data_IF_043374516967
#
_entry.id   IF_043374516967
#
_cell.length_a   1.000
_cell.length_b   1.000
_cell.length_c   1.000
_cell.angle_alpha   90.00
_cell.angle_beta   90.00
_cell.angle_gamma   90.00
#
_symmetry.space_group_name_H-M   'P 1'
#
loop_
_entity.id
_entity.type
_entity.pdbx_description
1 polymer ?
#
# COMPACT_ATOMS: atom_id res chain seq x y z
N UNK A 1 -20.96 -20.32 4.32
CA UNK A 1 -19.77 -20.47 4.08
C UNK A 1 -18.34 -19.81 3.43
N UNK A 2 -18.15 -18.19 3.14
CA UNK A 2 -16.91 -18.14 2.53
C UNK A 2 -16.23 -18.90 2.15
N UNK A 3 -16.06 -19.30 1.03
CA UNK A 3 -14.88 -20.19 0.65
C UNK A 3 -13.41 -19.46 0.95
N UNK A 4 -12.36 -19.74 1.63
CA UNK A 4 -11.29 -19.34 1.87
C UNK A 4 -10.54 -18.72 0.78
N UNK A 5 -9.62 -17.45 0.88
CA UNK A 5 -9.54 -16.72 -0.15
C UNK A 5 -8.07 -17.42 -0.24
N UNK A 6 -7.92 -18.26 -1.49
CA UNK A 6 -6.38 -18.39 -2.10
C UNK A 6 -5.45 -17.69 -2.54
N UNK A 7 -4.30 -17.95 -1.91
CA UNK A 7 -2.90 -16.54 -2.44
C UNK A 7 -3.34 -15.83 -3.48
N UNK A 8 -3.70 -16.89 -4.71
CA UNK A 8 -3.93 -16.55 -6.28
C UNK A 8 -4.47 -15.81 -6.39
N UNK A 9 -5.92 -15.78 -6.11
CA UNK A 9 -6.89 -15.20 -5.38
C UNK A 9 -7.09 -13.67 -4.90
N UNK A 10 -6.03 -13.77 -3.71
CA UNK A 10 -5.79 -12.23 -3.07
C UNK A 10 -5.09 -11.60 -3.85
N UNK A 11 -3.48 -12.53 -4.89
CA UNK A 11 -2.66 -11.76 -5.57
C UNK A 11 -3.91 -10.51 -6.59
N UNK A 12 -4.90 -11.70 -7.52
CA UNK A 12 -6.05 -10.99 -8.37
C UNK A 12 -7.07 -9.94 -8.28
N UNK A 13 -7.32 -9.86 -6.91
CA UNK A 13 -7.83 -8.64 -5.94
C UNK A 13 -7.03 -7.63 -5.65
N UNK A 14 -5.47 -7.62 -5.66
CA UNK A 14 -4.52 -6.51 -4.64
C UNK A 14 -4.72 -5.92 -6.55
N UNK A 15 -4.22 -7.11 -7.28
CA UNK A 15 -3.66 -6.95 -8.95
C UNK A 15 -5.13 -5.65 -9.37
N UNK A 16 -6.26 -6.17 -9.21
CA UNK A 16 -7.57 -5.25 -10.04
C UNK A 16 -7.73 -3.84 -9.17
N UNK A 17 -7.27 -3.47 -7.76
CA UNK A 17 -7.03 -2.67 -7.06
C UNK A 17 -6.10 -1.72 -7.02
N UNK A 18 -5.17 -1.98 -7.31
CA UNK A 18 -3.96 -1.29 -7.74
C UNK A 18 -3.60 -1.18 -9.48
N UNK A 19 -4.16 -1.44 -10.26
CA UNK A 19 -4.46 -1.39 -11.13
C UNK A 19 -5.08 0.02 -11.98
N UNK A 20 -5.85 0.39 -11.04
CA UNK A 20 -6.41 1.90 -11.04
C UNK A 20 -5.22 2.84 -10.72
N UNK A 21 -4.37 2.45 -10.00
CA UNK A 21 -3.16 3.26 -9.83
C UNK A 21 -2.12 3.26 -10.53
N UNK A 22 -2.21 2.26 -11.50
CA UNK A 22 -1.21 1.92 -12.80
C UNK A 22 0.32 1.35 -12.72
N UNK A 23 0.24 0.95 -11.09
CA UNK A 23 1.81 0.99 -10.58
C UNK A 23 1.69 -0.92 -10.31
N UNK A 24 0.97 -1.76 -11.36
CA UNK A 24 0.99 -3.09 -11.21
C UNK A 24 2.21 -3.44 -12.46
N UNK A 25 2.87 -5.04 -12.39
CA UNK A 25 3.41 -4.94 -13.62
C UNK A 25 2.90 -5.76 -14.84
N UNK A 26 3.24 -5.24 -15.98
CA UNK A 26 2.69 -5.79 -17.12
C UNK A 26 3.53 -6.87 -17.17
N UNK A 27 2.02 -8.07 -17.56
CA UNK A 27 3.09 -9.37 -17.87
C UNK A 27 4.00 -9.89 -19.10
N UNK A 28 4.29 -10.78 -18.89
CA UNK A 28 5.63 -10.73 -19.95
C UNK A 28 5.89 -10.64 -21.46
N UNK A 29 4.14 -11.03 -21.69
CA UNK A 29 4.01 -11.45 -23.50
C UNK A 29 3.44 -10.16 -23.87
N UNK A 30 3.55 -9.43 -23.74
CA UNK A 30 2.83 -7.84 -23.70
C UNK A 30 3.12 -7.22 -25.30
N UNK A 31 2.27 -6.79 -26.32
CA UNK A 31 2.97 -6.08 -27.32
C UNK A 31 3.54 -4.64 -27.01
N UNK A 32 4.90 -3.94 -27.75
CA UNK A 32 5.25 -2.96 -27.65
C UNK A 32 4.41 -1.60 -27.22
N UNK A 33 3.58 -1.30 -28.14
CA UNK A 33 2.34 -0.24 -28.09
C UNK A 33 1.52 -0.44 -27.11
N UNK A 34 1.65 -1.45 -26.20
CA UNK A 34 0.73 -1.74 -25.10
C UNK A 34 1.46 -1.15 -23.76
N UNK A 35 2.52 -1.61 -23.76
CA UNK A 35 3.92 -1.05 -22.80
C UNK A 35 4.29 0.21 -23.01
N UNK A 36 3.98 0.85 -24.05
CA UNK A 36 4.71 2.22 -24.19
C UNK A 36 2.98 3.32 -23.65
N UNK A 37 2.14 2.78 -23.65
CA UNK A 37 0.52 2.92 -23.41
C UNK A 37 0.61 3.22 -22.33
N UNK A 38 0.53 2.41 -21.32
CA UNK A 38 0.75 1.73 -19.78
C UNK A 38 1.84 2.98 -19.32
N UNK A 39 3.14 2.77 -19.91
CA UNK A 39 4.03 3.71 -19.47
C UNK A 39 3.32 5.08 -19.22
N UNK A 40 3.45 5.42 -20.14
CA UNK A 40 2.42 6.95 -20.30
C UNK A 40 1.16 6.98 -19.39
N UNK A 41 0.16 6.34 -18.81
CA UNK A 41 -0.71 6.44 -18.27
C UNK A 41 -0.59 6.38 -16.94
N UNK A 42 0.47 5.90 -16.98
CA UNK A 42 1.20 5.32 -15.21
C UNK A 42 1.91 6.92 -15.03
N UNK A 43 2.79 7.42 -15.58
CA UNK A 43 3.27 8.98 -15.94
C UNK A 43 2.35 10.13 -15.41
N UNK A 44 1.69 9.94 -16.10
CA UNK A 44 -0.02 10.87 -16.19
C UNK A 44 -0.67 10.92 -14.80
N UNK A 45 -1.12 9.77 -14.33
CA UNK A 45 -1.43 9.34 -13.26
C UNK A 45 -0.69 10.10 -12.17
N UNK A 46 0.76 9.48 -12.45
CA UNK A 46 2.03 10.29 -11.07
C UNK A 46 1.90 11.51 -11.11
N UNK A 47 1.80 12.38 -12.38
CA UNK A 47 1.67 13.79 -12.87
C UNK A 47 0.30 14.52 -12.04
N UNK A 48 -0.55 13.98 -12.34
CA UNK A 48 -1.42 14.06 -11.58
C UNK A 48 -2.15 14.53 -9.74
N UNK A 49 -1.19 12.97 -9.48
CA UNK A 49 -1.12 13.07 -7.47
C UNK A 49 0.26 14.31 -7.65
N UNK A 50 1.04 14.30 -8.20
CA UNK A 50 2.47 15.37 -8.08
C UNK A 50 2.00 16.91 -8.41
N UNK A 51 0.70 17.32 -9.44
CA UNK A 51 0.18 18.19 -9.11
C UNK A 51 0.20 19.28 -7.94
N UNK A 52 -0.01 18.57 -6.51
CA UNK A 52 0.46 19.30 -5.15
C UNK A 52 1.83 19.19 -4.70
N UNK A 53 2.29 18.07 -5.21
CA UNK A 53 4.17 17.68 -4.84
C UNK A 53 4.70 18.78 -6.22
N UNK A 54 4.65 19.74 -6.88
CA UNK A 54 4.82 20.21 -7.58
C UNK A 54 5.48 21.43 -7.41
N UNK A 55 5.33 22.32 -6.66
CA UNK A 55 5.71 22.73 -5.18
C UNK A 55 6.77 22.22 -4.58
N UNK A 56 6.55 21.15 -4.30
CA UNK A 56 8.43 21.13 -3.23
C UNK A 56 9.24 20.45 -4.48
N UNK A 57 8.81 19.83 -5.74
CA UNK A 57 9.43 19.55 -6.40
C UNK A 57 10.26 20.51 -7.34
N UNK A 58 9.72 21.62 -7.21
CA UNK A 58 10.52 22.81 -7.79
C UNK A 58 11.93 23.11 -6.83
N UNK A 59 11.72 22.76 -5.59
CA UNK A 59 13.25 22.77 -5.07
C UNK A 59 14.28 21.35 -5.18
N UNK A 60 13.34 20.59 -5.68
CA UNK A 60 14.46 19.25 -6.14
C UNK A 60 14.83 19.33 -7.89
N UNK A 61 14.22 20.27 -8.38
CA UNK A 61 14.27 20.43 -10.14
C UNK A 61 15.72 21.25 -9.95
N UNK A 62 16.36 21.69 -8.81
CA UNK A 62 17.69 22.68 -8.98
C UNK A 62 18.73 21.26 -8.69
N UNK A 63 18.29 19.97 -8.60
CA UNK A 63 19.35 18.54 -8.17
C UNK A 63 18.90 17.32 -9.23
N UNK A 64 19.57 18.28 -10.50
CA UNK A 64 18.95 17.11 -11.61
C UNK A 64 19.53 15.80 -12.09
N UNK A 65 19.40 14.11 -11.40
CA UNK A 65 20.16 13.32 -11.29
C UNK A 65 19.53 11.98 -11.07
N UNK A 66 17.81 12.43 -10.68
CA UNK A 66 16.65 11.68 -9.91
C UNK A 66 15.74 10.88 -10.89
N UNK A 67 15.79 10.80 -12.35
CA UNK A 67 15.02 9.78 -13.56
C UNK A 67 15.50 8.21 -13.01
N UNK A 68 17.06 7.94 -13.02
CA UNK A 68 17.52 6.68 -12.83
C UNK A 68 17.16 6.48 -11.27
N UNK A 69 17.09 6.61 -10.48
CA UNK A 69 16.53 6.46 -9.07
C UNK A 69 15.17 6.03 -9.05
N UNK A 70 14.46 6.35 -9.97
CA UNK A 70 12.96 6.32 -10.05
C UNK A 70 12.68 5.01 -10.86
N UNK A 71 13.98 4.64 -11.53
CA UNK A 71 13.22 3.94 -12.78
C UNK A 71 14.20 2.28 -11.48
N UNK A 72 15.31 2.25 -11.18
CA UNK A 72 15.80 1.54 -10.17
C UNK A 72 15.44 1.44 -9.03
N UNK A 73 14.13 1.96 -8.42
CA UNK A 73 13.11 1.28 -7.30
C UNK A 73 12.28 0.98 -7.72
N UNK A 74 11.56 1.18 -9.24
CA UNK A 74 10.65 0.27 -9.71
C UNK A 74 11.21 -1.24 -10.08
N UNK A 75 12.17 -1.42 -10.35
CA UNK A 75 12.88 -2.53 -10.56
C UNK A 75 13.33 -3.75 -9.30
N UNK A 76 13.56 -2.84 -8.42
CA UNK A 76 13.51 -3.53 -7.16
C UNK A 76 12.39 -3.94 -6.31
N UNK A 77 11.37 -3.48 -6.65
CA UNK A 77 9.86 -3.58 -6.08
C UNK A 77 9.41 -4.88 -7.19
N UNK A 78 9.75 -4.12 -8.74
CA UNK A 78 9.18 -5.98 -8.97
C UNK A 78 9.85 -6.96 -8.73
N UNK A 79 11.47 -6.81 -8.52
CA UNK A 79 12.51 -8.12 -8.31
C UNK A 79 11.54 -8.40 -6.34
N UNK A 80 11.45 -7.97 -5.52
CA UNK A 80 10.74 -8.67 -4.20
C UNK A 80 9.55 -8.89 -4.75
N UNK A 81 8.38 -8.36 -6.04
CA UNK A 81 7.06 -8.77 -5.88
C UNK A 81 7.12 -10.36 -6.41
N UNK A 82 8.58 -10.54 -7.82
CA UNK A 82 8.56 -11.59 -8.55
C UNK A 82 9.13 -13.13 -7.85
N UNK A 83 9.85 -12.76 -6.39
CA UNK A 83 10.47 -13.91 -5.54
C UNK A 83 8.93 -13.95 -4.72
N UNK A 84 8.49 -13.42 -4.56
CA UNK A 84 7.32 -13.55 -3.81
C UNK A 84 6.36 -14.69 -4.09
N UNK A 85 5.99 -14.21 -5.76
CA UNK A 85 5.34 -14.83 -6.55
C UNK A 85 5.66 -16.64 -7.00
N UNK A 86 6.80 -16.39 -6.92
CA UNK A 86 7.95 -17.97 -7.62
C UNK A 86 7.74 -18.67 -6.16
N UNK A 87 8.16 -18.19 -5.18
CA UNK A 87 8.04 -18.85 -3.97
C UNK A 87 6.21 -19.41 -3.41
N UNK A 88 5.44 -18.13 -3.46
CA UNK A 88 3.89 -19.19 -3.26
C UNK A 88 3.68 -19.92 -4.40
N UNK A 89 4.30 -20.31 -5.64
CA UNK A 89 4.13 -21.29 -6.66
C UNK A 89 4.71 -22.80 -6.29
N UNK A 90 5.69 -21.93 -6.07
CA UNK A 90 6.94 -23.65 -5.30
C UNK A 90 6.57 -23.90 -3.84
N UNK A 91 5.43 -23.48 -3.16
CA UNK A 91 5.29 -23.27 -1.75
C UNK A 91 5.17 -24.65 -1.39
N UNK A 92 5.41 -25.24 -0.32
CA UNK A 92 5.33 -26.76 0.04
C UNK A 92 3.90 -26.78 1.01
N UNK A 93 2.78 -28.15 0.63
CA UNK A 93 1.32 -27.87 1.25
C UNK A 93 1.41 -27.39 2.66
N UNK A 94 2.46 -27.77 4.24
CA UNK A 94 2.25 -26.29 4.82
C UNK A 94 2.34 -25.36 5.01
N UNK A 95 3.46 -24.94 3.83
CA UNK A 95 3.82 -23.05 4.24
C UNK A 95 2.82 -22.43 3.34
N UNK A 96 1.40 -23.09 2.29
CA UNK A 96 0.20 -22.77 1.73
C UNK A 96 -0.83 -22.76 3.13
N UNK A 97 -0.54 -23.69 3.65
CA UNK A 97 -1.51 -23.19 5.21
C UNK A 97 -1.42 -21.80 5.98
N UNK A 98 -0.12 -22.28 5.99
CA UNK A 98 0.39 -20.66 7.04
C UNK A 98 0.47 -19.21 6.32
N UNK A 99 0.83 -19.11 4.96
CA UNK A 99 0.04 -18.61 4.20
C UNK A 99 -1.32 -18.25 3.91
N UNK A 100 -2.07 -19.04 3.75
CA UNK A 100 -3.66 -19.28 3.72
C UNK A 100 -4.29 -18.52 5.00
N UNK A 101 -3.59 -18.71 6.06
CA UNK A 101 -4.08 -18.59 7.53
C UNK A 101 -3.77 -16.78 7.67
N UNK A 102 -2.57 -16.69 7.36
CA UNK A 102 -2.15 -14.92 7.41
C UNK A 102 -3.08 -14.19 6.86
N UNK A 103 -3.55 -14.96 5.05
CA UNK A 103 -4.32 -14.24 4.41
C UNK A 103 -5.73 -13.76 4.81
N UNK A 104 -5.99 -15.10 5.55
CA UNK A 104 -7.56 -15.03 6.49
C UNK A 104 -7.59 -13.81 6.96
N UNK A 105 -6.72 -13.74 7.80
CA UNK A 105 -6.48 -13.10 9.04
C UNK A 105 -6.57 -10.94 8.68
N UNK A 106 -5.75 -10.67 7.40
CA UNK A 106 -5.80 -9.70 7.02
C UNK A 106 -6.96 -9.38 6.14
N UNK A 107 -7.29 -9.85 5.20
CA UNK A 107 -8.21 -10.22 3.85
C UNK A 107 -9.58 -9.35 3.95
N UNK A 108 -10.42 -9.55 5.15
CA UNK A 108 -11.80 -8.87 5.51
C UNK A 108 -11.51 -7.62 5.83
N UNK A 109 -10.41 -7.20 6.70
CA UNK A 109 -10.00 -5.77 7.29
C UNK A 109 -9.65 -5.24 5.71
N UNK A 110 -8.31 -5.89 4.90
CA UNK A 110 -7.67 -5.01 3.91
C UNK A 110 -9.12 -4.81 3.01
N UNK A 111 -9.62 -5.92 2.59
CA UNK A 111 -10.65 -6.05 1.35
C UNK A 111 -12.09 -4.77 1.91
N UNK A 112 -11.85 -4.75 3.42
CA UNK A 112 -13.65 -3.54 3.96
C UNK A 112 -12.49 -2.51 3.81
N UNK A 113 -11.97 -2.09 3.94
CA UNK A 113 -10.98 -0.38 3.87
C UNK A 113 -10.86 -0.24 2.72
N UNK A 114 -10.09 -0.92 1.38
CA UNK A 114 -10.33 -0.45 0.32
C UNK A 114 -11.82 -0.57 -0.30
N UNK A 115 -12.87 -1.47 -0.21
CA UNK A 115 -14.35 -1.26 -0.39
C UNK A 115 -14.98 0.36 0.19
N UNK A 116 -14.24 0.48 1.23
CA UNK A 116 -14.71 1.46 1.82
C UNK A 116 -14.52 3.27 1.03
N UNK A 117 -13.18 3.20 0.63
CA UNK A 117 -12.59 3.79 0.32
C UNK A 117 -12.97 4.28 -1.03
N UNK A 118 -12.95 3.53 -2.19
CA UNK A 118 -13.43 3.69 -3.18
C UNK A 118 -14.94 3.91 -3.52
N UNK A 119 -15.36 3.40 -2.53
CA UNK A 119 -17.03 4.01 -1.94
C UNK A 119 -17.49 5.32 -1.79
N UNK A 120 -15.95 5.80 -0.79
CA UNK A 120 -16.15 7.33 -0.48
C UNK A 120 -15.58 8.14 -1.86
N UNK A 121 -14.57 7.58 -2.78
CA UNK A 121 -14.43 8.10 -3.89
C UNK A 121 -15.45 8.53 -4.73
N UNK A 122 -16.37 7.43 -4.88
CA UNK A 122 -17.19 7.44 -5.61
C UNK A 122 -18.14 8.30 -5.61
N UNK A 123 -18.46 8.17 -4.25
CA UNK A 123 -19.79 9.51 -3.46
C UNK A 123 -19.26 10.62 -3.87
N UNK A 124 -17.85 10.80 -3.38
CA UNK A 124 -17.17 12.41 -3.62
C UNK A 124 -17.26 12.65 -4.78
N UNK A 125 -17.22 11.89 -5.49
CA UNK A 125 -17.41 12.58 -7.64
C UNK A 125 -18.69 12.32 -7.84
N UNK A 126 -19.48 11.69 -7.37
CA UNK A 126 -21.26 11.61 -7.91
C UNK A 126 -22.03 12.60 -6.60
N UNK A 127 -21.50 13.03 -5.94
CA UNK A 127 -22.30 13.91 -4.97
C UNK A 127 -22.45 14.74 -5.43
N UNK A 128 -21.97 15.73 -6.28
CA UNK A 128 -22.48 17.01 -6.80
C UNK A 128 -23.79 17.16 -8.01
N UNK A 129 -24.00 15.67 -8.65
CA UNK A 129 -25.01 15.51 -9.36
C UNK A 129 -26.37 14.85 -8.71
N UNK A 130 -26.27 15.27 -7.29
CA UNK A 130 -27.31 14.61 -6.12
C UNK A 130 -27.76 15.91 -5.30
N UNK A 131 -26.79 16.40 -4.76
CA UNK A 131 -26.58 17.59 -3.71
C UNK A 131 -26.41 18.40 -4.78
N UNK A 132 -26.94 19.94 -3.84
CA UNK A 132 -27.18 21.06 -4.76
C UNK A 132 -25.39 21.74 -4.39
N UNK A 133 -24.67 21.45 -4.87
CA UNK A 133 -23.40 21.62 -4.72
C UNK A 133 -22.61 21.65 -5.60
N UNK A 134 -21.54 22.85 -6.74
CA UNK A 134 -21.00 22.54 -7.89
C UNK A 134 -20.13 21.48 -8.00
N UNK A 135 -19.41 21.54 -7.23
CA UNK A 135 -17.95 20.37 -6.74
C UNK A 135 -18.02 19.62 -6.11
N UNK A 136 -17.03 18.80 -6.21
CA UNK A 136 -16.70 17.52 -5.10
C UNK A 136 -15.94 18.23 -3.92
N UNK A 137 -14.88 18.61 -4.14
CA UNK A 137 -14.82 19.70 -2.97
C UNK A 137 -14.94 21.46 -3.40
N UNK A 138 -15.32 22.05 -2.43
CA UNK A 138 -15.50 23.36 -2.25
C UNK A 138 -13.89 24.11 -1.77
N UNK A 139 -13.77 24.51 -3.35
CA UNK A 139 -12.24 25.40 -3.40
C UNK A 139 -12.47 26.51 -4.02
N UNK A 140 -11.49 27.62 -3.49
CA UNK A 140 -11.57 28.74 -4.53
C UNK A 140 -10.92 28.98 -5.29
N UNK A 141 -10.81 29.09 -6.34
CA UNK A 141 -9.96 29.43 -7.83
C UNK A 141 -9.89 31.22 -7.77
N UNK A 142 -8.48 31.42 -8.01
CA UNK A 142 -8.20 32.59 -8.46
C UNK A 142 -8.56 33.25 -9.85
N UNK A 143 -9.59 32.33 -10.35
CA UNK A 143 -10.20 33.10 -11.77
C UNK A 143 -12.02 32.75 -11.82
N UNK A 144 -12.52 33.08 -12.75
CA UNK A 144 -13.81 32.37 -12.86
C UNK A 144 -14.41 31.26 -13.08
N UNK A 145 -14.88 30.75 -12.55
CA UNK A 145 -15.18 29.17 -12.83
C UNK A 145 -16.84 29.13 -13.64
N UNK A 146 -17.38 30.09 -13.16
CA UNK A 146 -18.56 30.29 -13.91
C UNK A 146 -19.10 30.15 -15.22
N UNK A 147 -17.88 29.77 -16.79
CA UNK A 147 -18.15 29.24 -17.62
C UNK A 147 -17.91 27.32 -17.81
N UNK A 148 -18.48 27.16 -18.85
CA UNK A 148 -19.55 25.56 -18.82
C UNK A 148 -17.97 24.90 -18.69
N UNK A 149 -17.01 25.15 -19.95
CA UNK A 149 -15.52 24.20 -20.36
C UNK A 149 -14.62 24.55 -18.92
N UNK A 150 -14.22 25.15 -18.22
CA UNK A 150 -13.52 25.16 -17.03
C UNK A 150 -14.05 24.54 -15.86
N UNK A 151 -15.89 24.51 -15.85
CA UNK A 151 -16.39 23.90 -14.69
C UNK A 151 -16.46 22.61 -14.89
N UNK A 152 -16.38 21.94 -16.29
CA UNK A 152 -16.07 20.26 -16.22
C UNK A 152 -14.67 20.18 -16.19
N UNK A 153 -13.56 20.97 -16.53
CA UNK A 153 -12.06 20.59 -16.13
C UNK A 153 -12.19 20.18 -14.49
N UNK A 154 -12.66 21.79 -14.49
CA UNK A 154 -11.62 21.13 -12.71
C UNK A 154 -13.22 20.06 -12.00
N UNK A 155 -14.01 19.83 -12.25
CA UNK A 155 -15.32 18.63 -12.15
C UNK A 155 -14.44 17.43 -12.19
N UNK A 156 -13.74 17.10 -13.58
CA UNK A 156 -13.12 16.05 -13.81
C UNK A 156 -11.92 16.10 -13.18
N UNK A 157 -10.75 16.90 -12.89
CA UNK A 157 -9.76 16.72 -11.99
C UNK A 157 -10.06 16.66 -10.65
N UNK A 158 -10.86 17.25 -9.89
CA UNK A 158 -11.45 16.44 -8.43
C UNK A 158 -11.73 15.51 -8.89
N UNK A 159 -12.71 14.72 -9.37
CA UNK A 159 -12.82 13.25 -9.49
C UNK A 159 -12.03 12.63 -9.72
N UNK A 160 -10.77 12.93 -10.53
CA UNK A 160 -9.57 12.40 -10.79
C UNK A 160 -8.60 11.84 -9.63
N UNK A 161 -8.63 12.94 -8.52
CA UNK A 161 -7.82 13.13 -7.52
C UNK A 161 -8.38 12.41 -6.35
N UNK A 162 -10.15 12.10 -6.53
CA UNK A 162 -10.29 11.51 -5.25
C UNK A 162 -10.69 10.25 -5.50
N UNK A 163 -10.23 9.21 -7.00
CA UNK A 163 -9.65 7.85 -6.99
C UNK A 163 -8.40 7.77 -6.83
N UNK A 164 -7.52 8.59 -7.02
CA UNK A 164 -6.21 9.12 -7.17
C UNK A 164 -6.03 8.84 -5.54
N UNK A 165 -6.57 9.50 -4.72
CA UNK A 165 -6.11 9.64 -3.02
C UNK A 165 -6.68 7.66 -2.46
N UNK A 166 -7.67 7.22 -3.04
CA UNK A 166 -8.06 5.90 -2.84
C UNK A 166 -7.35 4.65 -3.20
N UNK A 167 -6.53 5.17 -4.53
CA UNK A 167 -5.70 4.16 -4.80
C UNK A 167 -4.37 4.19 -4.24
N UNK A 168 -4.27 5.39 -3.71
CA UNK A 168 -2.81 5.54 -2.87
C UNK A 168 -2.79 4.08 -1.48
N UNK A 169 -4.10 4.73 -0.81
CA UNK A 169 -4.44 3.54 -0.08
C UNK A 169 -4.14 1.48 -0.42
N UNK A 170 -4.34 1.66 -1.78
CA UNK A 170 -3.98 0.33 -2.04
C UNK A 170 -2.43 0.11 -2.33
N UNK A 171 -1.91 0.88 -2.63
CA UNK A 171 -0.56 1.09 -2.32
C UNK A 171 0.31 0.78 -0.95
N UNK A 172 -0.81 1.23 -0.02
CA UNK A 172 -0.21 0.96 1.86
C UNK A 172 -0.72 -0.33 1.80
N UNK A 173 -1.85 -0.78 0.93
CA UNK A 173 -2.40 -2.29 1.29
C UNK A 173 -1.15 -3.37 0.78
N UNK A 174 -0.73 -2.89 -0.42
CA UNK A 174 0.42 -3.65 -1.08
C UNK A 174 1.92 -3.63 -0.58
N UNK A 175 2.12 -2.57 0.49
CA UNK A 175 3.56 -3.16 1.09
C UNK A 175 3.10 -3.60 2.17
N UNK A 176 1.71 -3.10 2.67
CA UNK A 176 1.78 -4.28 4.32
C UNK A 176 1.53 -5.55 3.94
N UNK A 177 1.12 -6.24 2.65
CA UNK A 177 1.05 -7.32 2.21
C UNK A 177 2.26 -8.66 1.82
N UNK A 178 2.82 -7.35 1.48
CA UNK A 178 4.60 -7.90 1.38
C UNK A 178 4.86 -8.00 3.15
N UNK A 179 5.06 -7.23 4.21
CA UNK A 179 5.61 -7.34 5.45
C UNK A 179 4.59 -8.67 5.68
N UNK A 180 3.49 -9.06 5.68
CA UNK A 180 2.77 -10.21 6.07
C UNK A 180 2.80 -11.62 5.19
N UNK A 181 3.85 -11.46 3.96
CA UNK A 181 4.58 -12.35 3.48
C UNK A 181 5.58 -12.35 4.28
N UNK A 182 6.13 -11.55 4.08
CA UNK A 182 7.73 -11.73 5.35
C UNK A 182 7.36 -12.17 6.45
N UNK A 183 6.78 -11.66 7.15
CA UNK A 183 6.47 -12.72 8.67
C UNK A 183 5.67 -14.28 8.49
N UNK A 184 4.59 -14.86 7.58
CA UNK A 184 4.61 -15.75 7.57
C UNK A 184 5.83 -16.46 7.19
N UNK A 185 7.12 -16.21 6.22
CA UNK A 185 7.76 -16.69 5.87
C UNK A 185 8.97 -16.99 7.13
N UNK A 186 9.48 -16.31 7.99
CA UNK A 186 9.63 -16.45 9.44
C UNK A 186 8.77 -17.29 10.00
N UNK A 187 7.33 -17.20 10.26
CA UNK A 187 6.67 -18.01 10.68
C UNK A 187 7.08 -19.62 10.25
N UNK A 188 6.99 -19.75 8.79
CA UNK A 188 7.64 -21.41 8.34
C UNK A 188 9.30 -21.54 8.99
N UNK A 189 9.86 -20.90 8.47
CA UNK A 189 11.31 -20.68 9.44
C UNK A 189 11.25 -21.56 10.82
N UNK A 190 10.78 -20.62 11.67
CA UNK A 190 10.42 -20.96 12.66
C UNK A 190 9.93 -22.53 13.20
N UNK A 191 9.02 -22.61 12.51
CA UNK A 191 8.60 -24.30 12.22
C UNK A 191 9.55 -24.90 11.64
N UNK A 192 10.45 -25.06 11.08
CA UNK A 192 11.67 -25.67 10.52
C UNK A 192 12.46 -25.66 11.81
N UNK A 193 13.14 -24.71 12.44
CA UNK A 193 13.95 -24.52 13.47
C UNK A 193 13.31 -25.69 14.61
N UNK A 194 12.41 -25.40 15.22
CA UNK A 194 11.67 -26.51 15.69
C UNK A 194 11.82 -28.27 15.49
N UNK A 195 12.14 -28.40 14.19
CA UNK A 195 12.00 -29.89 13.57
C UNK A 195 13.34 -30.40 13.67
N UNK A 196 14.32 -29.27 13.70
CA UNK A 196 15.73 -29.29 13.64
C UNK A 196 16.17 -30.60 14.68
N UNK A 197 17.25 -31.50 14.06
CA UNK A 197 17.86 -32.14 15.27
C UNK A 197 19.58 -32.26 15.07
N UNK A 198 19.88 -31.58 14.05
CA UNK A 198 21.15 -31.90 13.55
C UNK A 198 21.93 -30.70 13.40
N UNK A 199 23.05 -30.11 13.50
CA UNK A 199 23.80 -29.18 13.71
C UNK A 199 23.76 -28.55 11.32
N UNK A 200 23.75 -29.52 10.69
CA UNK A 200 23.67 -29.64 9.09
C UNK A 200 22.47 -28.62 8.75
N UNK A 201 21.16 -29.38 9.68
CA UNK A 201 19.80 -28.77 9.06
C UNK A 201 20.02 -27.31 10.04
N UNK A 202 20.48 -27.29 11.40
CA UNK A 202 20.46 -25.85 11.98
C UNK A 202 21.61 -24.88 11.09
N UNK A 203 22.51 -24.91 10.08
CA UNK A 203 22.74 -24.60 9.33
C UNK A 203 22.27 -24.09 8.20
N UNK A 204 21.43 -24.77 7.54
CA UNK A 204 20.45 -24.60 6.60
C UNK A 204 19.40 -23.68 6.78
N UNK A 205 18.52 -23.78 7.92
CA UNK A 205 17.94 -22.35 8.49
C UNK A 205 18.62 -21.26 9.13
N UNK A 206 20.20 -20.91 9.23
CA UNK A 206 20.31 -20.22 9.25
C UNK A 206 20.92 -19.53 7.94
N UNK A 207 21.02 -19.69 6.98
CA UNK A 207 21.26 -19.58 5.57
C UNK A 207 20.11 -19.27 5.26
N UNK A 208 19.19 -20.05 5.12
CA UNK A 208 17.62 -19.54 4.86
C UNK A 208 17.28 -18.11 5.51
N UNK A 209 17.58 -18.29 6.93
CA UNK A 209 17.26 -17.07 7.42
C UNK A 209 17.96 -15.88 7.48
N UNK A 210 19.45 -15.75 6.72
CA UNK A 210 20.20 -14.38 6.45
C UNK A 210 19.08 -14.03 5.12
N UNK A 211 19.19 -14.91 4.10
CA UNK A 211 18.50 -14.70 2.99
C UNK A 211 16.81 -14.17 3.01
N UNK A 212 16.34 -14.45 4.33
CA UNK A 212 15.14 -13.69 4.67
C UNK A 212 15.06 -12.28 5.28
N UNK A 213 15.98 -12.15 5.72
CA UNK A 213 16.39 -10.90 6.62
C UNK A 213 16.78 -9.89 4.96
N UNK A 214 17.66 -10.65 4.02
CA UNK A 214 17.88 -9.82 2.94
C UNK A 214 16.51 -9.41 2.21
N UNK A 215 15.91 -10.05 2.13
CA UNK A 215 14.35 -9.93 1.41
C UNK A 215 13.40 -9.10 2.28
N UNK A 216 13.59 -9.06 3.27
CA UNK A 216 12.91 -8.61 4.22
C UNK A 216 13.84 -6.63 4.61
N UNK A 217 14.96 -6.18 4.52
CA UNK A 217 15.56 -5.16 4.13
C UNK A 217 15.42 -4.65 3.03
N UNK A 218 15.29 -5.62 1.64
CA UNK A 218 14.59 -4.74 0.29
C UNK A 218 13.22 -4.63 0.43
N UNK A 219 12.38 -4.96 0.91
CA UNK A 219 10.85 -4.74 1.26
C UNK A 219 10.71 -3.54 2.12
N UNK A 220 11.80 -3.33 2.46
CA UNK A 220 11.68 -2.21 3.90
C UNK A 220 11.78 -0.89 3.60
N UNK A 221 13.16 -0.95 2.37
CA UNK A 221 13.91 0.01 2.20
C UNK A 221 12.81 0.87 0.82
N UNK A 222 12.13 -0.66 0.00
CA UNK A 222 11.17 0.20 -1.23
C UNK A 222 10.38 0.78 -0.36
N UNK A 223 9.17 0.65 0.50
CA UNK A 223 8.40 1.22 1.33
C UNK A 223 8.34 2.35 2.70
N UNK A 224 10.02 2.44 2.96
CA UNK A 224 10.09 3.51 3.57
C UNK A 224 9.64 4.84 3.43
N UNK A 225 9.99 5.45 2.32
CA UNK A 225 9.48 6.28 1.77
C UNK A 225 8.13 6.65 2.09
N UNK A 226 7.13 5.51 1.64
CA UNK A 226 6.14 5.92 1.51
C UNK A 226 5.31 5.99 2.71
N UNK A 227 5.76 5.05 3.78
CA UNK A 227 5.51 4.75 4.89
C UNK A 227 5.79 5.95 5.97
N UNK A 228 7.06 6.66 5.93
CA UNK A 228 7.44 8.38 6.47
C UNK A 228 6.68 9.35 5.69
N UNK A 229 6.06 9.28 4.44
CA UNK A 229 4.93 10.79 3.84
C UNK A 229 3.77 10.15 4.45
N UNK A 230 2.80 8.82 4.64
CA UNK A 230 2.16 8.47 5.21
C UNK A 230 1.84 9.05 6.50
N UNK A 231 2.75 8.55 7.24
CA UNK A 231 2.87 9.23 8.83
C UNK A 231 3.14 10.55 8.64
N UNK A 232 3.76 11.20 8.65
CA UNK A 232 3.87 12.90 8.11
C UNK A 232 2.47 13.99 7.65
N UNK A 233 2.06 13.41 6.72
CA UNK A 233 1.09 13.84 6.23
C UNK A 233 -0.05 13.36 7.68
N UNK A 234 -0.31 12.37 7.66
CA UNK A 234 -1.55 11.84 8.88
C UNK A 234 -1.68 12.47 10.14
N UNK A 235 -0.53 12.92 10.28
CA UNK A 235 -0.25 13.67 11.88
C UNK A 235 -0.78 15.22 11.36
N UNK A 236 -0.10 15.97 10.07
CA UNK A 236 -0.67 16.90 10.10
C UNK A 236 -2.23 16.94 9.42
N UNK A 237 -2.80 16.30 9.33
CA UNK A 237 -3.89 15.78 8.98
C UNK A 237 -4.80 15.73 10.33
N UNK A 238 -4.26 14.82 11.54
CA UNK A 238 -5.22 14.56 12.61
C UNK A 238 -4.98 15.82 13.57
N UNK A 239 -3.89 16.55 13.32
CA UNK A 239 -3.43 17.79 13.90
C UNK A 239 -4.75 19.20 13.91
N UNK A 240 -4.65 19.05 12.42
CA UNK A 240 -5.95 20.34 11.60
C UNK A 240 -7.20 19.70 12.06
N UNK A 241 -7.48 17.96 11.72
CA UNK A 241 -9.02 17.58 12.39
C UNK A 241 -9.37 18.18 13.85
N UNK A 242 -8.50 17.90 14.70
CA UNK A 242 -8.47 17.81 16.45
C UNK A 242 -8.55 19.34 16.84
N UNK A 243 -8.12 20.50 15.96
CA UNK A 243 -8.45 21.61 15.76
C UNK A 243 -9.62 21.95 15.43
N UNK A 244 -10.31 21.16 14.57
CA UNK A 244 -11.76 21.90 14.00
C UNK A 244 -12.73 21.51 14.65
N UNK A 245 -12.04 20.13 15.40
CA UNK A 245 -13.45 19.47 15.70
C UNK A 245 -13.47 20.05 17.44
N UNK A 246 -12.76 20.87 18.18
CA UNK A 246 -12.97 21.89 19.19
C UNK A 246 -13.70 22.86 18.69
N UNK A 247 -13.42 23.79 17.72
CA UNK A 247 -14.05 24.84 17.05
C UNK A 247 -15.35 24.63 17.06
N UNK A 248 -16.48 25.50 17.77
CA UNK A 248 -18.00 25.53 17.86
C UNK A 248 -18.24 25.30 16.20
N UNK A 249 -18.87 23.75 15.36
CA UNK A 249 -19.24 23.26 14.48
C UNK A 249 -20.13 22.78 14.20
N UNK A 250 -21.18 23.02 13.33
CA UNK A 250 -22.23 21.79 13.37
C UNK A 250 -22.03 20.35 12.93
N UNK A 251 -23.19 20.00 13.30
CA UNK A 251 -22.56 18.17 14.08
C UNK A 251 -22.42 17.51 12.14
N UNK A 252 -22.85 17.89 11.45
CA UNK A 252 -22.73 16.95 10.69
C UNK A 252 -20.87 17.45 9.96
N UNK A 253 -20.75 18.66 10.07
CA UNK A 253 -19.16 19.07 10.13
C UNK A 253 -18.12 18.06 10.75
N UNK A 254 -18.76 18.07 12.20
CA UNK A 254 -18.04 17.27 13.16
C UNK A 254 -18.30 15.82 12.32
N UNK A 255 -18.92 15.36 12.18
CA UNK A 255 -18.88 13.88 11.47
C UNK A 255 -18.03 13.49 10.80
N UNK A 256 -17.74 14.54 9.76
CA UNK A 256 -17.27 14.18 8.67
C UNK A 256 -15.49 14.48 8.54
N UNK A 257 -15.44 15.42 10.03
CA UNK A 257 -13.81 14.95 10.16
C UNK A 257 -13.38 14.25 11.17
N UNK A 258 -14.48 13.63 12.09
CA UNK A 258 -14.30 12.18 12.45
C UNK A 258 -14.24 10.84 11.33
N UNK A 259 -14.56 10.83 10.43
CA UNK A 259 -14.74 9.93 9.42
C UNK A 259 -13.11 10.27 9.05
N UNK A 260 -12.72 10.99 8.88
CA UNK A 260 -11.14 11.52 8.16
C UNK A 260 -10.17 11.11 9.09
N UNK A 261 -10.23 11.62 10.67
CA UNK A 261 -9.67 10.22 11.36
C UNK A 261 -9.45 9.27 11.85
N UNK A 262 -10.59 8.24 11.24
CA UNK A 262 -11.19 7.17 11.37
C UNK A 262 -10.19 6.47 10.01
N UNK A 263 -10.20 7.62 9.16
CA UNK A 263 -9.49 6.76 7.62
C UNK A 263 -8.06 6.50 7.63
N UNK A 264 -7.45 8.19 8.38
CA UNK A 264 -5.76 8.07 8.46
C UNK A 264 -5.26 6.85 9.71
N UNK A 265 -5.99 7.34 10.67
CA UNK A 265 -5.53 5.90 11.46
C UNK A 265 -5.59 5.10 11.31
N UNK A 266 -6.62 4.35 10.15
CA UNK A 266 -6.98 2.91 9.51
C UNK A 266 -5.23 2.81 8.47
N UNK A 267 -5.13 3.92 7.87
CA UNK A 267 -3.89 3.57 7.13
C UNK A 267 -2.62 3.56 7.93
N UNK A 268 -2.77 4.18 8.90
CA UNK A 268 -1.39 3.99 10.30
C UNK A 268 -1.35 2.12 10.41
N UNK A 269 -2.44 2.09 10.68
CA UNK A 269 -2.72 1.12 11.29
C UNK A 269 -2.35 -0.32 10.09
N UNK A 270 -2.68 -0.37 8.59
CA UNK A 270 -2.39 -0.98 7.88
C UNK A 270 -1.43 -1.43 8.06
N UNK A 271 0.48 -0.60 8.36
CA UNK A 271 1.44 -0.85 8.53
C UNK A 271 1.67 -1.11 9.80
N UNK A 272 1.12 -0.67 10.59
CA UNK A 272 1.16 -1.32 12.00
C UNK A 272 1.64 -2.68 12.38
N UNK A 273 0.22 -3.55 11.44
CA UNK A 273 -0.17 -4.60 12.13
C UNK A 273 0.95 -5.97 11.44
N UNK A 274 1.10 -6.16 10.65
CA UNK A 274 2.18 -6.67 9.69
C UNK A 274 3.32 -6.61 10.50
N UNK A 275 4.05 -5.22 10.79
CA UNK A 275 5.09 -4.85 11.27
C UNK A 275 5.61 -5.47 12.35
N UNK A 276 4.45 -5.47 13.19
CA UNK A 276 4.68 -5.75 14.79
C UNK A 276 4.38 -7.33 14.62
N UNK A 277 3.41 -7.94 13.63
CA UNK A 277 3.58 -9.53 13.90
C UNK A 277 4.84 -10.29 13.07
N UNK A 278 5.65 -9.09 11.90
CA UNK A 278 6.56 -9.75 11.52
C UNK A 278 7.49 -9.21 12.72
N UNK A 279 7.81 -8.27 13.65
CA UNK A 279 8.85 -8.11 14.87
C UNK A 279 8.57 -9.59 15.63
N UNK A 280 7.43 -9.85 15.97
CA UNK A 280 7.32 -11.24 16.76
C UNK A 280 7.59 -12.25 16.75
N UNK A 281 7.57 -12.45 14.87
CA UNK A 281 7.70 -14.01 14.43
C UNK A 281 9.38 -13.70 14.28
N UNK A 282 10.21 -12.77 14.09
CA UNK A 282 11.47 -12.39 14.04
C UNK A 282 12.33 -12.69 16.01
N UNK A 283 11.71 -12.47 16.56
CA UNK A 283 11.89 -12.12 17.98
C UNK A 283 11.83 -14.28 18.37
N UNK A 284 10.80 -14.85 18.09
CA UNK A 284 10.93 -15.93 17.74
C UNK A 284 11.74 -16.97 17.40
N UNK A 285 12.09 -17.01 16.36
CA UNK A 285 13.35 -17.38 15.30
C UNK A 285 14.24 -17.09 16.26
N UNK A 286 14.85 -15.89 16.79
CA UNK A 286 15.98 -15.91 17.21
C UNK A 286 15.92 -16.69 18.87
N UNK A 287 15.12 -16.41 19.72
CA UNK A 287 15.16 -17.12 20.37
C UNK A 287 15.03 -19.37 20.36
N UNK A 288 14.52 -19.35 19.17
CA UNK A 288 14.89 -20.62 19.44
C UNK A 288 16.31 -20.77 18.71
N UNK A 289 17.00 -20.19 17.83
CA UNK A 289 17.98 -20.56 17.34
C UNK A 289 18.83 -20.12 19.05
N UNK A 290 19.02 -19.06 19.64
CA UNK A 290 19.70 -19.24 21.17
C UNK A 290 19.50 -20.28 21.98
N UNK A 291 18.29 -21.00 21.93
CA UNK A 291 18.39 -22.56 22.76
C UNK A 291 19.11 -23.81 22.44
N UNK A 292 19.01 -23.46 20.57
CA UNK A 292 20.20 -24.76 20.37
C UNK A 292 21.49 -24.23 20.26
N UNK A 293 21.77 -23.44 20.32
CA UNK A 293 23.32 -23.04 20.50
C UNK A 293 23.85 -23.11 21.85
N UNK A 294 23.23 -23.11 22.95
CA UNK A 294 23.16 -23.21 24.13
C UNK A 294 23.12 -24.84 24.67
N UNK A 295 22.92 -25.47 23.56
CA UNK A 295 22.67 -27.04 24.08
C UNK A 295 23.60 -28.18 23.85
#
# INVERSE_FOLDING_TARGET
>A
MLKQPTPERVINIIWFSVASSFCWPLSTYSSRTRILVYKVLQIISVINACMLFLALLYSIYVHSDNIIIVSESICLVLRVIEEMIDYIKEAQQYEREIFCKNISRCSVFYGSSMACMYLTAAAFSFGPAILPVSFPCEAEYPFRVNYMPVNVIIYIHQSILSFQCAAHMCVSIFGASLLWYTAARFECLAIELKKTTNIRMLIVCIKKQLHLWRYAEEVINNFRFVVLYAIVISTIVLTLCGITLIIDSPLVVRMRFIVICLTVLTEIYIYTWPADYMKDMVNRVLLLIRKEVIM
#
